data_IF_895546220779
#
_entry.id   IF_895546220779
#
_cell.length_a   1.000
_cell.length_b   1.000
_cell.length_c   1.000
_cell.angle_alpha   90.00
_cell.angle_beta   90.00
_cell.angle_gamma   90.00
#
_symmetry.space_group_name_H-M   'P 1'
#
loop_
_entity.id
_entity.type
_entity.pdbx_description
1 polymer ?
#
# COMPACT_ATOMS: atom_id res chain seq x y z
N UNK A 1 1.66 -8.11 18.93
CA UNK A 1 2.59 -6.88 19.30
C UNK A 1 1.85 -5.77 19.92
N UNK A 2 0.59 -5.56 19.97
CA UNK A 2 0.08 -5.35 21.60
C UNK A 2 0.34 -3.25 21.29
N UNK A 3 0.60 -2.56 20.28
CA UNK A 3 0.54 -1.71 19.78
C UNK A 3 -0.58 -0.86 19.86
N UNK A 4 -0.51 0.38 20.40
CA UNK A 4 -2.03 1.22 20.97
C UNK A 4 -2.08 2.71 19.96
N UNK A 5 -0.63 2.70 19.33
CA UNK A 5 -0.58 4.24 19.06
C UNK A 5 -0.46 3.77 17.77
N UNK A 6 -1.47 4.44 17.17
CA UNK A 6 -1.51 4.19 15.80
C UNK A 6 -1.72 5.42 15.39
N UNK A 7 -0.83 5.79 13.92
CA UNK A 7 -0.89 7.22 13.80
C UNK A 7 -1.17 7.04 11.69
N UNK A 8 -1.75 7.85 10.92
CA UNK A 8 -1.84 7.90 9.67
C UNK A 8 -0.75 8.43 8.43
N UNK A 9 -0.84 8.18 7.38
CA UNK A 9 -0.17 8.58 6.16
C UNK A 9 -1.10 8.66 5.36
N UNK A 10 -1.47 9.55 4.56
CA UNK A 10 -3.05 9.56 3.45
C UNK A 10 -2.44 9.96 2.18
N UNK A 11 -2.19 9.22 1.08
CA UNK A 11 -1.73 9.56 -0.14
C UNK A 11 -2.65 9.36 -1.34
N UNK A 12 -2.83 10.46 -2.23
CA UNK A 12 -3.95 9.82 -3.22
C UNK A 12 -3.41 9.97 -4.73
N UNK A 13 -3.58 8.80 -5.54
CA UNK A 13 -3.08 8.85 -6.78
C UNK A 13 -3.81 9.73 -7.56
N UNK A 14 -3.83 10.80 -8.01
CA UNK A 14 -4.47 11.35 -9.32
C UNK A 14 -4.09 10.36 -10.55
N UNK A 15 -5.40 9.73 -11.59
CA UNK A 15 -5.42 9.72 -12.81
C UNK A 15 -6.22 10.56 -12.99
N UNK A 16 -6.05 11.54 -13.76
CA UNK A 16 -6.11 12.71 -14.65
C UNK A 16 -6.25 12.58 -15.77
N UNK A 17 -6.79 12.59 -16.94
CA UNK A 17 -7.56 11.82 -18.19
C UNK A 17 -6.45 12.02 -19.41
N UNK A 18 -5.22 13.48 -18.90
CA UNK A 18 -3.91 13.54 -19.77
C UNK A 18 -2.92 13.34 -19.21
N UNK A 19 -2.34 13.44 -17.47
CA UNK A 19 -1.63 13.62 -16.81
C UNK A 19 -1.62 12.65 -15.45
N UNK A 20 -0.82 11.25 -16.21
CA UNK A 20 -0.26 10.63 -15.29
C UNK A 20 0.98 11.12 -14.36
N UNK A 21 0.60 11.03 -12.72
CA UNK A 21 1.89 10.82 -12.29
C UNK A 21 1.95 12.07 -11.41
N UNK A 22 1.07 12.65 -10.75
CA UNK A 22 0.92 13.73 -9.32
C UNK A 22 0.45 12.81 -7.95
N UNK A 23 1.79 12.32 -6.99
CA UNK A 23 1.10 12.07 -5.98
C UNK A 23 0.64 12.80 -4.73
N UNK A 24 -0.53 12.98 -4.32
CA UNK A 24 -0.63 14.20 -3.58
C UNK A 24 -0.84 13.61 -1.77
N UNK A 25 0.15 14.24 -1.53
CA UNK A 25 0.14 13.83 0.52
C UNK A 25 -1.20 14.57 0.67
N UNK A 26 -2.23 14.03 1.10
CA UNK A 26 -3.55 14.27 2.03
C UNK A 26 -3.24 14.79 3.52
N UNK A 27 -2.49 14.07 4.12
CA UNK A 27 -2.40 13.57 5.78
C UNK A 27 -1.07 12.92 5.47
N UNK A 28 -0.30 13.67 6.77
CA UNK A 28 1.04 13.07 7.00
C UNK A 28 0.99 12.96 8.70
N UNK A 29 1.38 11.79 8.79
CA UNK A 29 1.57 11.96 10.31
C UNK A 29 2.91 12.73 10.83
N UNK A 30 3.29 13.60 11.77
CA UNK A 30 3.98 14.01 12.40
C UNK A 30 4.92 13.18 13.50
N UNK A 31 6.06 12.53 12.87
CA UNK A 31 6.54 11.27 13.36
C UNK A 31 7.84 12.08 13.94
N UNK A 32 8.79 11.90 14.84
CA UNK A 32 10.08 12.27 15.65
C UNK A 32 10.85 11.04 14.50
N UNK A 33 12.26 12.29 14.13
CA UNK A 33 13.45 11.42 14.09
C UNK A 33 13.15 11.00 12.01
N UNK A 34 12.52 11.08 11.70
CA UNK A 34 12.11 10.72 10.39
C UNK A 34 11.03 9.44 10.16
N UNK A 35 10.64 9.12 11.28
CA UNK A 35 9.36 7.88 11.49
C UNK A 35 10.20 6.62 12.29
N UNK A 36 11.99 6.93 12.86
CA UNK A 36 12.66 5.87 13.76
C UNK A 36 11.84 5.21 14.93
N UNK A 37 11.34 3.97 15.24
CA UNK A 37 10.82 3.26 16.19
C UNK A 37 9.12 2.85 15.29
N UNK A 38 9.08 3.46 14.43
CA UNK A 38 7.63 3.65 13.79
C UNK A 38 8.11 1.95 12.97
N UNK A 39 6.67 1.25 12.47
CA UNK A 39 6.67 0.47 11.59
C UNK A 39 5.29 1.28 10.98
N UNK A 40 5.92 1.58 9.07
CA UNK A 40 4.74 2.18 8.39
C UNK A 40 4.69 0.77 7.69
N UNK A 41 3.39 0.44 7.57
CA UNK A 41 2.86 -0.69 6.92
C UNK A 41 1.23 -0.30 5.71
N UNK A 42 1.50 -0.89 4.54
CA UNK A 42 0.94 -0.90 3.55
C UNK A 42 0.48 -2.48 3.15
N UNK A 43 -0.86 -2.50 2.58
CA UNK A 43 -0.83 -3.98 1.97
C UNK A 43 -0.19 -4.64 0.73
N UNK A 44 -0.02 -3.80 -0.25
CA UNK A 44 0.81 -4.34 -1.79
C UNK A 44 1.78 -2.88 -1.78
N UNK A 45 3.14 -3.72 -1.91
CA UNK A 45 3.61 -3.03 -2.80
C UNK A 45 3.85 -3.16 -4.44
N UNK A 46 3.37 -2.29 -5.08
CA UNK A 46 3.12 -2.55 -6.73
C UNK A 46 4.28 -2.09 -7.44
N UNK A 47 4.09 -0.92 -8.50
CA UNK A 47 4.97 -0.23 -8.79
C UNK A 47 5.77 0.96 -7.80
N UNK A 48 6.00 0.70 -6.74
CA UNK A 48 6.39 1.14 -5.61
C UNK A 48 6.40 3.00 -5.89
N UNK A 49 5.39 3.39 -6.41
CA UNK A 49 5.37 5.36 -6.46
C UNK A 49 5.25 5.73 -4.74
N UNK A 50 3.75 4.95 -4.63
CA UNK A 50 3.53 5.38 -3.21
C UNK A 50 4.37 4.83 -1.78
N UNK A 51 5.48 3.83 -2.22
CA UNK A 51 6.62 3.61 -1.41
C UNK A 51 8.02 4.64 -1.27
N UNK A 52 8.26 5.10 -2.43
CA UNK A 52 9.37 6.34 -2.65
C UNK A 52 8.44 7.34 -2.02
N UNK A 53 7.48 7.80 -1.88
CA UNK A 53 7.01 8.84 -1.11
C UNK A 53 6.84 8.81 0.58
N UNK A 54 6.62 7.34 0.98
CA UNK A 54 6.61 6.77 2.24
C UNK A 54 8.17 6.95 2.94
N UNK A 55 9.54 6.49 1.90
CA UNK A 55 10.54 6.59 2.14
C UNK A 55 11.10 8.54 2.42
N UNK A 56 10.51 9.14 1.06
CA UNK A 56 11.15 10.28 1.47
C UNK A 56 10.57 10.82 2.63
N UNK A 57 9.40 10.61 3.29
CA UNK A 57 8.95 11.43 4.26
C UNK A 57 9.07 10.49 5.34
N UNK A 58 9.37 9.33 5.82
CA UNK A 58 9.68 8.62 6.88
C UNK A 58 10.94 7.49 6.57
N UNK A 59 12.03 8.20 6.36
CA UNK A 59 13.27 7.44 5.56
C UNK A 59 13.90 6.41 6.77
N UNK A 60 13.37 6.42 8.22
CA UNK A 60 14.07 5.35 9.49
C UNK A 60 13.22 5.01 9.44
N UNK A 61 11.90 4.65 9.03
CA UNK A 61 10.72 3.92 9.39
C UNK A 61 11.03 2.53 9.18
N UNK A 62 10.78 1.34 9.57
CA UNK A 62 10.53 0.19 8.84
C UNK A 62 9.35 -0.29 8.01
N UNK A 63 9.67 0.21 6.97
CA UNK A 63 8.13 -0.21 5.97
C UNK A 63 8.09 -1.62 5.58
N UNK A 64 6.86 -2.07 5.88
CA UNK A 64 6.52 -3.24 5.31
C UNK A 64 5.63 -3.57 4.74
N UNK A 65 5.73 -4.60 3.76
CA UNK A 65 3.58 -4.78 3.13
C UNK A 65 3.00 -6.57 3.80
N UNK A 66 2.16 -6.76 3.22
CA UNK A 66 1.76 -7.83 2.69
C UNK A 66 1.99 -8.42 1.77
N UNK A 67 2.10 -8.19 0.51
CA UNK A 67 2.53 -8.37 -0.62
C UNK A 67 3.41 -7.68 -1.47
N UNK A 68 4.40 -8.14 -1.95
CA UNK A 68 5.10 -7.65 -2.95
C UNK A 68 5.53 -7.76 -4.64
N UNK A 69 4.94 -6.80 -5.42
CA UNK A 69 5.47 -7.06 -7.16
C UNK A 69 6.91 -6.82 -6.89
N UNK A 70 8.03 -7.80 -8.12
CA UNK A 70 9.22 -7.18 -8.26
C UNK A 70 9.58 -6.11 -8.57
N UNK A 71 8.85 -5.03 -9.17
CA UNK A 71 9.16 -3.92 -9.38
C UNK A 71 9.14 -2.82 -8.07
N UNK A 72 8.61 -3.34 -7.31
CA UNK A 72 8.40 -2.65 -5.63
C UNK A 72 9.14 -3.20 -4.52
N UNK A 73 9.12 -4.69 -4.89
CA UNK A 73 9.98 -5.40 -3.46
C UNK A 73 11.15 -4.86 -2.97
N UNK A 74 11.84 -4.12 -3.51
CA UNK A 74 13.50 -3.57 -3.17
C UNK A 74 12.80 -2.00 -2.32
N UNK A 75 11.95 -1.40 -2.04
CA UNK A 75 11.88 0.07 -1.68
C UNK A 75 11.10 -0.40 -0.40
N UNK A 76 10.50 -1.87 0.13
CA UNK A 76 9.80 -2.12 1.42
C UNK A 76 11.27 -3.06 2.20
N UNK A 77 11.26 -2.85 3.40
CA UNK A 77 12.03 -3.81 4.36
C UNK A 77 11.81 -5.23 4.13
N UNK A 78 10.44 -5.27 4.30
CA UNK A 78 10.32 -6.50 4.44
C UNK A 78 8.64 -6.83 4.12
N UNK A 79 8.40 -7.96 3.50
CA UNK A 79 6.97 -8.11 3.15
C UNK A 79 6.89 -9.76 3.25
N UNK A 80 5.26 -10.36 3.18
CA UNK A 80 5.25 -11.91 3.57
C UNK A 80 4.98 -12.83 2.09
N UNK A 81 4.41 -12.24 1.05
CA UNK A 81 4.15 -13.15 -0.16
C UNK A 81 4.43 -12.62 -1.39
N UNK A 82 5.68 -13.10 -2.09
CA UNK A 82 5.60 -12.66 -3.42
C UNK A 82 4.53 -12.73 -4.70
N UNK A 83 4.31 -11.61 -5.48
CA UNK A 83 3.51 -11.93 -6.26
C UNK A 83 3.72 -11.45 -7.31
N UNK A 84 3.82 -12.34 -8.34
CA UNK A 84 3.72 -11.67 -10.29
C UNK A 84 3.37 -10.51 -10.21
N UNK A 85 4.75 -9.50 -10.84
CA UNK A 85 3.90 -8.23 -11.80
C UNK A 85 2.75 -7.93 -11.99
N UNK A 86 1.88 -9.21 -13.08
CA UNK A 86 0.74 -9.00 -13.91
C UNK A 86 -0.07 -9.31 -13.17
N UNK A 87 0.17 -10.26 -11.56
CA UNK A 87 -1.14 -10.68 -10.98
C UNK A 87 -2.10 -9.59 -10.71
N UNK A 88 -2.91 -9.37 -10.48
CA UNK A 88 -4.21 -8.40 -9.90
C UNK A 88 -4.39 -9.34 -8.57
N UNK A 89 -4.68 -8.43 -7.31
CA UNK A 89 -4.95 -9.04 -6.22
C UNK A 89 -6.22 -8.16 -5.77
N UNK A 90 -7.48 -9.11 -5.51
CA UNK A 90 -8.78 -8.81 -4.86
C UNK A 90 -8.47 -8.82 -3.40
N UNK A 91 -8.53 -7.64 -2.65
CA UNK A 91 -8.57 -7.56 -1.48
C UNK A 91 -9.52 -8.21 -0.29
N UNK A 92 -9.84 -8.58 0.53
CA UNK A 92 -10.89 -9.08 1.05
C UNK A 92 -12.06 -8.00 1.86
N UNK A 93 -11.31 -6.71 1.45
CA UNK A 93 -12.36 -5.37 1.83
C UNK A 93 -12.81 -5.00 0.67
N UNK A 94 -12.38 -5.01 -0.67
CA UNK A 94 -12.87 -4.85 -1.91
C UNK A 94 -14.45 -5.80 -2.50
N UNK A 95 -14.54 -7.10 -1.84
CA UNK A 95 -15.15 -8.26 -1.96
C UNK A 95 -16.31 -7.84 -1.05
N UNK A 96 -17.49 -8.81 -1.23
CA UNK A 96 -18.74 -9.07 -0.96
C UNK A 96 -19.61 -10.24 -1.25
N UNK A 97 -20.10 -10.89 0.05
CA UNK A 97 -21.22 -11.88 -0.54
C UNK A 97 -22.51 -10.60 -1.10
N UNK A 98 -22.90 -11.59 -2.29
CA UNK A 98 -23.75 -11.12 -3.37
C UNK A 98 -24.30 -12.70 -3.97
N UNK A 99 -25.69 -12.43 -4.80
CA UNK A 99 -25.84 -13.50 -5.12
C UNK A 99 -25.44 -13.84 -6.43
N UNK A 100 -24.82 -14.77 -6.42
CA UNK A 100 -24.32 -15.34 -7.85
C UNK A 100 -25.35 -16.34 -8.37
N UNK A 101 -26.32 -16.02 -9.70
CA UNK A 101 -26.86 -16.74 -10.45
C UNK A 101 -26.37 -18.08 -10.86
N UNK A 102 -27.42 -19.12 -11.50
CA UNK A 102 -27.31 -20.08 -11.31
C UNK A 102 -26.48 -20.35 -12.93
N UNK A 103 -25.08 -21.10 -13.42
CA UNK A 103 -24.35 -21.26 -14.51
C UNK A 103 -25.52 -21.63 -15.79
N UNK A 104 -26.86 -22.05 -15.34
CA UNK A 104 -27.55 -22.61 -16.29
C UNK A 104 -29.23 -22.27 -15.95
N UNK A 105 -30.20 -21.09 -16.54
CA UNK A 105 -31.38 -21.16 -16.11
C UNK A 105 -32.31 -22.42 -17.41
N UNK A 106 -32.90 -23.00 -16.91
CA UNK A 106 -34.13 -23.87 -17.46
C UNK A 106 -34.96 -22.71 -18.42
#
# INVERSE_FOLDING_TARGET
MGLRHIETVCIASYHDHNNQGELQVLHAAQVPNGGEGFIVVDDLVDTGNTARAIRQMYPNAKFVTVFAKPAGAELVDDYVIDIPQNTWIEQPWDLGLTFVPPLSRK
#
